data_IF_476374429838
#
_entry.id   IF_476374429838
#
_cell.length_a   1.000
_cell.length_b   1.000
_cell.length_c   1.000
_cell.angle_alpha   90.00
_cell.angle_beta   90.00
_cell.angle_gamma   90.00
#
_symmetry.space_group_name_H-M   'P 1'
#
loop_
_entity.id
_entity.type
_entity.pdbx_description
1 polymer ?
#
# COMPACT_ATOMS: atom_id res chain seq x y z
N UNK A 1 -19.38 -14.29 14.96
CA UNK A 1 -18.54 -13.31 14.16
C UNK A 1 -17.37 -12.73 14.66
N UNK A 2 -17.11 -12.69 15.56
CA UNK A 2 -15.84 -11.89 16.46
C UNK A 2 -14.33 -12.76 15.81
N UNK A 3 -14.46 -13.93 15.64
CA UNK A 3 -13.57 -14.77 14.83
C UNK A 3 -13.26 -14.48 13.52
N UNK A 4 -14.15 -14.31 12.57
CA UNK A 4 -14.10 -13.85 11.62
C UNK A 4 -13.64 -12.35 11.46
N UNK A 5 -13.65 -11.56 12.43
CA UNK A 5 -12.94 -9.86 12.25
C UNK A 5 -11.60 -10.18 12.84
N UNK A 6 -11.07 -10.89 13.78
CA UNK A 6 -9.95 -11.14 14.18
C UNK A 6 -8.70 -11.45 12.63
N UNK A 7 -9.54 -12.75 11.98
CA UNK A 7 -8.82 -13.06 10.97
C UNK A 7 -9.03 -12.14 9.71
N UNK A 8 -9.56 -10.72 9.36
CA UNK A 8 -9.81 -9.75 8.70
C UNK A 8 -8.88 -8.80 9.44
N UNK A 9 -8.50 -8.59 11.00
CA UNK A 9 -7.77 -7.56 10.73
C UNK A 9 -6.20 -7.52 9.70
N UNK A 10 -6.31 -6.70 9.42
CA UNK A 10 -5.21 -5.98 8.42
C UNK A 10 -3.90 -6.40 8.00
N UNK A 11 -3.95 -7.59 6.91
CA UNK A 11 -2.47 -8.39 7.40
C UNK A 11 -1.90 -7.89 6.37
N UNK A 12 -1.38 -6.75 6.26
CA UNK A 12 -0.28 -5.99 5.79
C UNK A 12 1.47 -6.89 5.63
N UNK A 13 1.44 -7.20 4.60
CA UNK A 13 3.08 -8.15 4.73
C UNK A 13 3.84 -7.31 3.89
N UNK A 14 3.82 -6.19 3.66
CA UNK A 14 4.74 -5.55 2.43
C UNK A 14 4.80 -4.07 3.25
N UNK A 15 6.44 -4.02 3.04
CA UNK A 15 6.63 -2.62 3.51
C UNK A 15 7.09 -1.14 2.69
N UNK A 16 7.41 -0.35 3.03
CA UNK A 16 7.75 0.85 1.87
C UNK A 16 8.46 0.62 0.35
N UNK A 17 9.26 -0.01 0.62
CA UNK A 17 10.31 -0.17 -0.26
C UNK A 17 9.91 -1.19 -1.01
N UNK A 18 9.37 -2.11 -1.01
CA UNK A 18 8.43 -3.47 -1.46
C UNK A 18 7.24 -2.51 -2.42
N UNK A 19 6.27 -2.13 -1.37
CA UNK A 19 5.35 -1.15 -2.49
C UNK A 19 5.85 -0.06 -3.69
N UNK A 20 6.51 0.41 -3.27
CA UNK A 20 7.62 1.68 -4.08
C UNK A 20 7.99 0.58 -5.18
N UNK A 21 9.04 0.13 -5.10
CA UNK A 21 9.33 -1.07 -6.31
C UNK A 21 8.16 -1.43 -7.57
N UNK A 22 7.14 -1.82 -6.88
CA UNK A 22 6.10 -2.50 -7.54
C UNK A 22 5.07 -1.16 -7.90
N UNK A 23 5.09 -0.26 -7.29
CA UNK A 23 4.22 1.07 -8.18
C UNK A 23 5.59 1.23 -9.40
N UNK A 24 6.46 1.77 -9.36
CA UNK A 24 7.72 1.77 -10.37
C UNK A 24 7.42 1.30 -11.53
N UNK A 25 7.82 -0.34 -11.17
CA UNK A 25 8.24 -1.48 -11.86
C UNK A 25 6.38 -1.56 -13.01
N UNK A 26 5.45 -1.73 -12.12
CA UNK A 26 4.25 -1.73 -12.81
C UNK A 26 3.90 -0.93 -13.26
N UNK A 27 4.06 0.63 -13.07
CA UNK A 27 4.24 2.03 -14.61
C UNK A 27 4.97 1.83 -15.28
N UNK A 28 6.31 1.53 -15.34
CA UNK A 28 7.43 1.30 -16.21
C UNK A 28 6.50 0.11 -17.53
N UNK A 29 6.32 -0.60 -17.09
CA UNK A 29 5.78 -1.83 -17.52
C UNK A 29 4.03 -1.79 -18.74
N UNK A 30 3.71 -0.76 -18.00
CA UNK A 30 2.21 -0.12 -18.55
C UNK A 30 2.32 0.76 -19.34
N UNK A 31 2.88 1.70 -18.92
CA UNK A 31 3.07 3.29 -19.49
C UNK A 31 3.59 2.92 -21.25
N UNK A 32 4.48 2.30 -21.72
CA UNK A 32 4.29 2.08 -23.51
C UNK A 32 3.51 1.31 -23.66
N UNK A 33 2.95 0.46 -23.04
CA UNK A 33 1.88 -0.14 -23.35
C UNK A 33 0.57 1.34 -24.09
N UNK A 34 0.64 1.91 -23.04
CA UNK A 34 -0.58 3.18 -23.38
C UNK A 34 -0.46 3.22 -24.37
N UNK A 35 1.00 4.63 -24.64
CA UNK A 35 1.25 4.83 -25.28
C UNK A 35 1.17 4.37 -26.56
N UNK A 36 1.51 2.95 -27.08
CA UNK A 36 1.66 2.14 -28.05
C UNK A 36 0.30 1.65 -28.64
N UNK A 37 -0.68 1.68 -28.07
CA UNK A 37 -1.99 1.39 -27.94
C UNK A 37 -2.56 1.61 -29.59
N UNK A 38 -1.83 2.81 -30.18
CA UNK A 38 -2.43 2.99 -31.72
C UNK A 38 -1.79 2.31 -32.87
N UNK A 39 -1.15 2.11 -32.05
CA UNK A 39 0.04 1.15 -33.36
C UNK A 39 0.04 0.06 -33.34
N UNK A 40 -1.18 -0.91 -33.18
CA UNK A 40 -1.60 -2.11 -33.23
C UNK A 40 -1.27 -2.75 -34.07
N UNK A 41 0.31 -3.34 -34.77
CA UNK A 41 0.19 -4.81 -35.31
C UNK A 41 0.08 -5.81 -34.71
N UNK A 42 -0.08 -6.68 -36.14
CA UNK A 42 -0.17 -8.31 -35.29
C UNK A 42 1.33 -8.68 -34.88
N UNK A 43 2.09 -8.20 -34.77
CA UNK A 43 3.13 -8.65 -34.19
C UNK A 43 3.41 -8.34 -32.79
N UNK A 44 2.61 -7.46 -32.51
CA UNK A 44 2.22 -6.61 -30.86
C UNK A 44 1.52 -7.57 -29.73
N UNK A 45 0.90 -9.25 -30.00
CA UNK A 45 -0.19 -9.48 -29.94
C UNK A 45 0.62 -11.19 -28.63
N UNK A 46 2.13 -10.81 -29.00
CA UNK A 46 2.86 -12.48 -28.91
C UNK A 46 3.25 -11.30 -27.52
N UNK A 47 3.17 -11.73 -26.43
CA UNK A 47 3.39 -11.12 -24.62
C UNK A 47 2.75 -10.00 -24.35
N UNK A 48 2.23 -8.40 -24.89
CA UNK A 48 1.54 -7.77 -24.69
C UNK A 48 0.39 -7.78 -22.96
N UNK A 49 -0.51 -9.07 -23.61
CA UNK A 49 -1.36 -9.58 -22.45
C UNK A 49 -0.81 -10.01 -21.13
N UNK A 50 0.02 -10.24 -21.03
CA UNK A 50 0.74 -10.83 -19.83
C UNK A 50 1.62 -9.87 -19.45
N UNK A 51 1.80 -8.25 -20.20
CA UNK A 51 2.77 -7.40 -19.23
C UNK A 51 1.55 -6.51 -18.81
N UNK A 52 0.60 -6.62 -19.41
CA UNK A 52 -0.69 -5.53 -19.07
C UNK A 52 -1.08 -6.77 -17.44
N UNK A 53 -1.41 -7.62 -17.77
CA UNK A 53 -1.96 -8.59 -16.11
C UNK A 53 -0.70 -7.90 -14.88
N UNK A 54 0.66 -8.39 -15.48
CA UNK A 54 1.57 -8.35 -14.81
C UNK A 54 1.45 -6.76 -14.15
N UNK A 55 1.68 -5.65 -14.88
CA UNK A 55 1.47 -4.49 -14.73
C UNK A 55 0.35 -3.86 -13.67
N UNK A 56 -0.57 -4.54 -14.03
CA UNK A 56 -1.72 -4.42 -13.61
C UNK A 56 -1.77 -4.90 -11.27
N UNK A 57 -1.41 -6.06 -11.81
CA UNK A 57 -0.96 -6.93 -10.48
C UNK A 57 0.23 -6.14 -9.84
N UNK A 58 1.37 -5.90 -10.05
CA UNK A 58 2.26 -5.02 -9.40
C UNK A 58 1.38 -3.77 -8.94
N UNK A 59 0.81 -2.99 -9.94
CA UNK A 59 0.29 -1.60 -8.72
C UNK A 59 -0.78 -1.82 -8.12
N UNK A 60 -1.69 -3.04 -8.24
CA UNK A 60 -2.76 -3.14 -7.42
C UNK A 60 -2.29 -3.61 -6.13
N UNK A 61 -1.01 -4.62 -5.98
CA UNK A 61 -1.08 -4.75 -4.61
C UNK A 61 0.22 -3.95 -4.03
N UNK A 62 0.82 -2.99 -4.64
CA UNK A 62 1.68 -1.79 -4.16
C UNK A 62 1.01 -0.91 -3.82
N UNK A 63 -0.39 -1.07 -3.94
CA UNK A 63 -1.29 0.13 -3.59
C UNK A 63 -2.00 -0.18 -2.23
N UNK A 64 -2.48 -1.53 -2.31
CA UNK A 64 -2.92 -2.13 -1.30
C UNK A 64 -2.03 -2.66 -0.30
N UNK A 65 -0.64 -2.35 -0.38
CA UNK A 65 0.09 -2.96 0.68
C UNK A 65 0.22 -4.73 1.13
N UNK A 66 -0.52 -5.41 0.39
CA UNK A 66 -0.98 -6.53 0.50
C UNK A 66 -0.46 -7.23 -0.72
N UNK A 67 0.74 -8.45 -0.70
CA UNK A 67 0.54 -9.61 -1.84
C UNK A 67 0.16 -10.85 -1.23
N UNK A 68 -0.95 -11.48 -2.07
CA UNK A 68 -1.55 -12.88 -2.14
C UNK A 68 -0.34 -14.11 -2.03
N UNK A 69 0.56 -13.64 -2.86
CA UNK A 69 1.96 -14.82 -2.74
C UNK A 69 2.47 -14.57 -1.36
N UNK A 70 3.15 -13.38 -1.15
CA UNK A 70 3.71 -13.47 0.90
C UNK A 70 2.58 -14.00 1.47
N UNK A 71 1.33 -13.73 1.71
CA UNK A 71 0.70 -14.57 2.30
C UNK A 71 0.76 -16.40 2.22
N UNK A 72 0.44 -16.91 1.05
CA UNK A 72 0.74 -18.33 0.54
C UNK A 72 1.92 -18.54 1.24
N UNK A 73 2.86 -17.93 0.81
CA UNK A 73 4.12 -18.36 1.29
C UNK A 73 4.76 -17.90 2.78
N UNK A 74 3.79 -17.47 3.97
CA UNK A 74 3.92 -17.00 5.05
C UNK A 74 4.93 -16.00 5.13
N UNK A 75 5.64 -15.16 4.44
CA UNK A 75 6.56 -14.66 4.06
C UNK A 75 5.91 -13.03 4.33
N UNK A 76 6.89 -11.77 4.93
CA UNK A 76 6.71 -10.67 4.34
C UNK A 76 7.86 -10.27 4.58
N UNK A 77 7.92 -8.80 3.95
CA UNK A 77 9.17 -7.59 3.62
C UNK A 77 8.66 -6.71 4.86
N UNK A 78 7.95 -6.12 5.85
CA UNK A 78 7.62 -5.56 6.83
C UNK A 78 7.75 -6.48 8.23
N UNK A 79 7.96 -5.31 9.27
CA UNK A 79 8.65 -5.69 10.49
C UNK A 79 9.35 -6.49 10.81
N UNK A 80 10.62 -6.03 10.36
CA UNK A 80 12.02 -6.42 10.94
C UNK A 80 13.00 -5.50 11.19
N UNK A 81 12.38 -4.11 11.48
CA UNK A 81 13.22 -3.01 12.15
C UNK A 81 11.91 -1.87 12.16
N UNK A 82 13.00 -1.01 13.29
CA UNK A 82 11.95 0.43 13.35
C UNK A 82 11.91 0.66 12.02
N UNK A 83 12.29 1.05 11.36
CA UNK A 83 12.27 1.76 10.32
C UNK A 83 11.61 0.86 9.16
N UNK A 84 11.27 -0.10 8.90
CA UNK A 84 10.36 -1.19 8.06
C UNK A 84 8.84 -1.66 8.97
N UNK A 85 8.60 -1.03 9.80
CA UNK A 85 7.27 -1.29 10.19
C UNK A 85 6.17 -1.78 8.93
N UNK A 86 4.64 -2.89 9.66
CA UNK A 86 4.20 -2.91 8.55
C UNK A 86 3.26 -2.44 8.85
N UNK A 87 2.37 -1.33 8.52
CA UNK A 87 0.98 -0.49 8.81
C UNK A 87 0.55 0.26 7.54
N UNK A 88 -0.55 1.46 7.90
CA UNK A 88 -0.75 2.02 6.45
C UNK A 88 0.29 2.79 5.91
N UNK A 89 0.21 3.19 4.27
CA UNK A 89 1.27 3.79 4.29
C UNK A 89 2.15 5.30 4.45
N UNK A 90 1.37 5.84 5.35
CA UNK A 90 1.48 7.26 5.84
C UNK A 90 2.36 6.51 6.86
N UNK A 91 2.02 5.93 7.74
CA UNK A 91 2.66 5.06 9.38
C UNK A 91 3.63 4.31 8.53
N UNK A 92 4.14 3.99 7.76
CA UNK A 92 5.04 3.49 7.12
C UNK A 92 6.32 4.61 6.63
N UNK A 93 5.73 5.37 6.31
CA UNK A 93 6.99 6.24 5.47
C UNK A 93 7.41 7.26 6.60
N UNK A 94 6.75 7.31 7.54
CA UNK A 94 6.95 8.00 9.03
C UNK A 94 8.29 7.63 9.99
N UNK A 95 7.55 6.23 10.36
CA UNK A 95 8.84 5.35 10.23
C UNK A 95 10.20 5.02 9.62
N UNK A 96 9.99 5.03 8.05
CA UNK A 96 10.94 5.09 7.13
C UNK A 96 11.69 6.55 7.88
N UNK A 97 11.09 7.47 7.73
CA UNK A 97 11.69 9.11 8.14
C UNK A 97 12.48 8.91 9.48
N UNK A 98 12.27 7.66 10.17
CA UNK A 98 13.16 7.66 11.51
C UNK A 98 12.26 8.13 12.76
N UNK A 99 11.00 8.50 12.12
CA UNK A 99 9.68 8.62 13.42
C UNK A 99 9.30 7.32 13.82
N UNK A 100 9.17 8.01 15.45
CA UNK A 100 8.58 6.61 16.24
C UNK A 100 7.37 6.94 16.48
N UNK A 101 6.42 6.14 15.35
CA UNK A 101 5.01 6.41 15.31
C UNK A 101 4.81 5.30 16.60
N UNK A 102 3.63 5.99 17.48
CA UNK A 102 3.44 5.18 18.78
C UNK A 102 1.83 3.61 18.21
N UNK A 103 2.47 2.72 18.60
CA UNK A 103 1.12 1.83 18.28
C UNK A 103 -0.01 2.00 18.81
N UNK A 104 -0.55 2.65 18.20
CA UNK A 104 -2.66 3.33 19.05
C UNK A 104 -3.09 1.66 19.09
N UNK A 105 -3.32 1.96 21.08
CA UNK A 105 -4.00 0.66 21.28
C UNK A 105 -5.61 0.53 21.07
N UNK A 106 -6.01 1.82 20.48
CA UNK A 106 -7.58 1.76 20.56
C UNK A 106 -7.77 1.33 18.74
N UNK A 107 -6.82 1.22 17.98
CA UNK A 107 -6.80 0.66 16.57
C UNK A 107 -5.98 -0.40 16.33
N UNK A 108 -6.82 -1.63 16.30
CA UNK A 108 -5.63 -2.84 15.67
C UNK A 108 -5.54 -3.11 14.58
N UNK A 109 -5.43 -1.58 13.66
CA UNK A 109 -4.77 -1.35 12.61
C UNK A 109 -4.49 -0.23 12.70
N UNK A 110 -2.99 0.06 11.84
CA UNK A 110 -2.26 1.26 11.88
C UNK A 110 -2.55 1.95 10.94
N UNK A 111 -3.40 3.07 11.28
CA UNK A 111 -4.56 4.04 10.77
C UNK A 111 -3.71 5.22 11.85
N UNK A 112 -3.80 6.07 11.07
CA UNK A 112 -3.67 7.55 11.77
C UNK A 112 -4.80 8.14 12.60
N UNK A 113 -4.61 8.95 13.73
CA UNK A 113 -5.40 9.19 14.32
C UNK A 113 -6.69 9.95 13.69
N UNK A 114 -7.91 9.62 13.64
CA UNK A 114 -8.71 10.83 12.90
C UNK A 114 -8.89 12.48 13.76
N UNK A 115 -8.29 12.70 14.33
CA UNK A 115 -7.83 13.93 15.51
C UNK A 115 -7.15 14.94 14.73
N UNK A 116 -5.87 14.22 13.81
CA UNK A 116 -5.35 14.84 13.13
C UNK A 116 -5.48 14.89 11.55
N UNK A 117 -6.82 14.71 11.29
CA UNK A 117 -7.23 15.22 10.65
C UNK A 117 -7.84 16.75 9.94
N UNK A 118 -8.22 17.08 11.26
CA UNK A 118 -8.16 18.58 11.39
C UNK A 118 -7.38 19.10 11.79
N UNK A 119 -6.36 19.46 10.83
CA UNK A 119 -5.48 20.47 11.10
C UNK A 119 -5.39 21.06 9.09
N UNK A 120 -6.26 21.32 8.28
CA UNK A 120 -6.27 22.14 7.59
C UNK A 120 -7.86 22.43 7.60
N UNK A 121 -7.73 23.66 8.09
CA UNK A 121 -8.77 24.98 7.75
C UNK A 121 -9.43 25.25 9.13
N UNK A 122 -9.09 26.33 9.86
CA UNK A 122 -9.47 27.65 10.58
C UNK A 122 -10.02 27.29 12.53
N UNK A 123 -9.39 27.87 13.25
CA UNK A 123 -10.16 29.02 14.03
C UNK A 123 -11.72 28.56 14.55
N UNK A 124 -11.88 28.44 15.97
CA UNK A 124 -13.19 28.54 16.11
C UNK A 124 -13.70 27.84 17.52
N UNK A 125 -12.37 27.62 18.68
CA UNK A 125 -13.41 28.13 20.18
C UNK A 125 -14.45 27.66 20.18
N UNK A 126 -15.20 26.56 20.71
CA UNK A 126 -16.30 26.71 21.65
C UNK A 126 -15.87 25.25 22.48
N UNK A 127 -16.14 25.38 23.92
CA UNK A 127 -16.67 24.43 25.09
C UNK A 127 -18.14 25.29 25.45
N UNK A 128 -19.02 23.77 25.86
CA UNK A 128 -19.73 23.90 26.83
C UNK A 128 -21.76 24.05 25.86
N UNK A 129 -22.14 23.29 25.82
CA UNK A 129 -23.16 22.58 26.88
C UNK A 129 -23.64 21.10 26.72
#
# INVERSE_FOLDING_TARGET
>A
MKILREKLAIQENMGVVDRAVRLIVGSVLIVPLVITMETISTALMDGQPYALIASFYLLLTGMMGWDPLYSVFHSRTCGLSDSNRCGTLEYQVDAALGRHPGHDQGYEAHALDPALRIGGVLYGNWYWV
#
